data_IF_279228081293
#
_entry.id   IF_279228081293
#
_cell.length_a   1.000
_cell.length_b   1.000
_cell.length_c   1.000
_cell.angle_alpha   90.00
_cell.angle_beta   90.00
_cell.angle_gamma   90.00
#
_symmetry.space_group_name_H-M   'P 1'
#
loop_
_entity.id
_entity.type
_entity.pdbx_description
1 polymer ?
#
# COMPACT_ATOMS: atom_id res chain seq x y z
N UNK A 1 41.53 -8.37 53.15
CA UNK A 1 40.59 -7.60 53.81
C UNK A 1 39.05 -8.17 52.89
N UNK A 2 38.58 -9.38 53.41
CA UNK A 2 37.44 -10.04 52.44
C UNK A 2 36.03 -9.55 52.74
N UNK A 3 35.25 -9.36 51.50
CA UNK A 3 33.95 -8.88 51.71
C UNK A 3 33.01 -10.08 50.64
N UNK A 4 32.05 -10.20 51.46
CA UNK A 4 30.99 -11.20 51.36
C UNK A 4 29.89 -10.33 50.54
N UNK A 5 29.43 -11.70 49.46
CA UNK A 5 28.23 -10.18 48.45
C UNK A 5 26.97 -10.65 49.41
N UNK A 6 26.33 -9.54 49.27
CA UNK A 6 24.81 -9.27 49.80
C UNK A 6 23.41 -10.20 48.74
N UNK A 7 22.51 -10.77 49.87
CA UNK A 7 21.69 -11.24 49.20
C UNK A 7 20.92 -11.06 48.77
N UNK A 8 19.92 -11.97 47.80
CA UNK A 8 18.78 -11.78 47.25
C UNK A 8 17.53 -12.24 47.37
N UNK A 9 16.50 -11.36 47.90
CA UNK A 9 14.99 -11.57 48.41
C UNK A 9 15.02 -11.79 47.64
N UNK A 10 13.54 -12.91 47.48
CA UNK A 10 12.72 -13.56 46.47
C UNK A 10 11.18 -12.65 46.66
N UNK A 11 11.06 -12.18 45.20
CA UNK A 11 10.34 -11.48 44.86
C UNK A 11 8.67 -11.97 45.13
N UNK A 12 7.30 -11.94 46.14
CA UNK A 12 6.24 -12.47 46.49
C UNK A 12 5.47 -12.44 44.87
N UNK A 13 4.94 -13.12 44.34
CA UNK A 13 4.00 -13.38 43.72
C UNK A 13 2.76 -13.05 43.94
N UNK A 14 2.18 -12.26 43.33
CA UNK A 14 0.66 -11.70 43.89
C UNK A 14 -0.40 -12.59 43.09
N UNK A 15 -0.95 -13.70 43.83
CA UNK A 15 -2.05 -14.26 43.41
C UNK A 15 -3.17 -13.16 42.76
N UNK A 16 -3.73 -13.43 41.48
CA UNK A 16 -4.96 -12.57 41.04
C UNK A 16 -6.33 -13.62 41.36
N UNK A 17 -7.29 -12.68 42.18
CA UNK A 17 -8.35 -13.29 42.76
C UNK A 17 -9.23 -13.48 41.16
N UNK A 18 -9.62 -14.15 41.01
CA UNK A 18 -11.44 -14.90 40.04
C UNK A 18 -12.30 -14.21 40.85
N UNK A 19 -12.65 -13.22 39.84
CA UNK A 19 -13.99 -13.10 39.94
C UNK A 19 -15.28 -14.33 39.25
N UNK A 20 -16.25 -14.49 40.23
CA UNK A 20 -17.65 -15.14 39.93
C UNK A 20 -18.16 -15.34 38.94
N UNK A 21 -18.46 -16.09 37.82
CA UNK A 21 -19.07 -16.05 36.62
C UNK A 21 -20.42 -15.93 37.64
N UNK A 22 -20.99 -14.86 36.64
CA UNK A 22 -22.93 -14.91 36.80
C UNK A 22 -23.28 -15.38 35.64
N UNK A 23 -24.59 -16.25 36.31
CA UNK A 23 -24.99 -17.19 35.28
C UNK A 23 -26.53 -16.30 34.42
N UNK A 24 -26.64 -16.63 33.14
CA UNK A 24 -28.05 -15.95 32.69
C UNK A 24 -29.40 -16.23 33.41
N UNK A 25 -30.10 -14.88 33.52
CA UNK A 25 -31.38 -15.54 34.03
C UNK A 25 -32.24 -15.80 33.17
N UNK A 26 -33.02 -16.81 33.04
CA UNK A 26 -33.69 -17.15 32.26
C UNK A 26 -35.18 -16.40 32.15
N UNK A 27 -35.93 -16.12 31.53
CA UNK A 27 -36.71 -15.30 31.02
C UNK A 27 -38.02 -16.14 31.15
N UNK A 28 -39.26 -15.67 31.28
CA UNK A 28 -40.62 -16.93 30.95
C UNK A 28 -41.19 -16.93 29.87
N UNK A 29 -41.67 -17.87 28.84
CA UNK A 29 -41.98 -17.97 27.58
C UNK A 29 -43.59 -17.95 27.95
N UNK A 30 -43.80 -16.47 27.09
CA UNK A 30 -45.09 -15.94 26.87
C UNK A 30 -45.60 -17.23 25.80
N UNK A 31 -47.08 -17.72 26.67
CA UNK A 31 -47.66 -18.37 25.59
C UNK A 31 -48.72 -17.91 24.50
N UNK A 32 -48.36 -18.16 23.49
CA UNK A 32 -49.40 -17.39 22.64
C UNK A 32 -50.53 -18.43 22.30
N UNK A 33 -51.60 -18.27 22.59
CA UNK A 33 -52.63 -18.89 22.12
C UNK A 33 -53.19 -18.48 20.36
N UNK A 34 -53.21 -19.78 19.90
CA UNK A 34 -53.53 -19.45 18.23
C UNK A 34 -54.99 -19.85 18.49
N UNK A 35 -55.25 -18.23 17.83
CA UNK A 35 -56.68 -18.28 16.75
C UNK A 35 -56.77 -18.80 16.01
N UNK A 36 -57.46 -20.03 15.65
CA UNK A 36 -57.94 -20.33 14.55
C UNK A 36 -59.07 -19.51 12.96
N UNK A 37 -58.11 -19.28 12.44
CA UNK A 37 -58.98 -18.21 11.32
C UNK A 37 -60.02 -18.82 10.15
N UNK A 38 -61.19 -18.99 9.74
CA UNK A 38 -62.06 -19.54 8.91
C UNK A 38 -60.84 -19.37 6.88
N UNK A 39 -61.43 -19.98 6.53
CA UNK A 39 -60.74 -19.62 5.41
C UNK A 39 -61.98 -19.11 4.50
N UNK A 40 -61.70 -17.96 3.95
CA UNK A 40 -62.79 -17.16 3.02
C UNK A 40 -61.85 -17.21 1.45
N UNK A 41 -62.67 -18.04 0.25
CA UNK A 41 -62.52 -18.44 -0.83
C UNK A 41 -62.21 -17.07 -1.87
N UNK A 42 -61.30 -15.87 -1.98
CA UNK A 42 -61.81 -15.02 -2.69
C UNK A 42 -60.65 -15.01 -3.99
N UNK A 43 -61.18 -15.12 -4.79
CA UNK A 43 -60.58 -15.43 -6.18
C UNK A 43 -59.26 -14.24 -6.95
N UNK A 44 -57.79 -14.46 -6.12
CA UNK A 44 -56.66 -13.91 -6.18
C UNK A 44 -56.21 -13.72 -7.47
N UNK A 45 -56.73 -13.97 -8.42
CA UNK A 45 -56.18 -13.80 -10.17
C UNK A 45 -56.06 -11.94 -10.71
N UNK A 46 -56.22 -11.24 -10.48
CA UNK A 46 -55.69 -10.13 -11.19
C UNK A 46 -54.90 -9.18 -10.21
N UNK A 47 -54.43 -9.32 -8.93
CA UNK A 47 -52.90 -8.67 -8.45
C UNK A 47 -51.82 -9.49 -8.68
N UNK A 48 -51.92 -10.36 -8.75
CA UNK A 48 -50.53 -10.68 -8.64
C UNK A 48 -50.29 -10.88 -10.55
N UNK A 49 -51.24 -10.60 -10.91
CA UNK A 49 -50.45 -10.17 -12.71
C UNK A 49 -50.11 -8.83 -12.93
N UNK A 50 -50.88 -7.70 -11.90
CA UNK A 50 -50.59 -6.46 -11.92
C UNK A 50 -49.38 -6.30 -11.28
N UNK A 51 -49.22 -7.09 -10.28
CA UNK A 51 -47.71 -6.54 -9.41
C UNK A 51 -46.66 -7.13 -10.49
N UNK A 52 -46.98 -8.28 -11.31
CA UNK A 52 -45.90 -9.09 -11.95
C UNK A 52 -45.32 -7.51 -13.25
N UNK A 53 -46.73 -6.72 -13.51
CA UNK A 53 -46.38 -5.71 -14.83
C UNK A 53 -45.93 -4.82 -14.55
N UNK A 54 -46.19 -4.19 -13.06
CA UNK A 54 -45.93 -2.90 -12.09
C UNK A 54 -44.02 -3.51 -12.11
N UNK A 55 -43.79 -4.57 -11.56
CA UNK A 55 -42.13 -4.82 -11.38
C UNK A 55 -41.41 -4.94 -12.59
N UNK A 56 -42.05 -5.51 -14.27
CA UNK A 56 -41.15 -5.35 -15.42
C UNK A 56 -41.12 -4.07 -15.80
N UNK A 57 -42.38 -3.02 -15.27
CA UNK A 57 -42.41 -1.78 -15.46
C UNK A 57 -41.26 -0.68 -15.30
N UNK A 58 -41.18 -0.97 -13.95
CA UNK A 58 -39.97 -0.68 -12.99
C UNK A 58 -38.51 -0.99 -13.75
N UNK A 59 -38.55 -2.11 -13.28
CA UNK A 59 -37.06 -2.83 -14.13
C UNK A 59 -36.81 -2.43 -15.77
N UNK A 60 -37.85 -1.61 -16.58
CA UNK A 60 -37.51 -1.09 -17.74
C UNK A 60 -37.39 0.10 -17.55
N UNK A 61 -38.02 0.88 -17.08
CA UNK A 61 -38.08 2.40 -16.63
C UNK A 61 -36.96 2.86 -15.49
N UNK A 62 -36.87 2.26 -14.63
CA UNK A 62 -35.49 2.47 -13.81
C UNK A 62 -34.45 3.45 -14.43
N UNK A 63 -34.12 4.55 -14.16
CA UNK A 63 -33.52 5.16 -14.47
C UNK A 63 -31.99 3.77 -14.32
N UNK A 64 -30.82 3.88 -15.10
CA UNK A 64 -29.78 3.26 -15.22
C UNK A 64 -28.85 4.11 -13.84
N UNK A 65 -28.89 3.40 -12.59
CA UNK A 65 -28.29 4.07 -11.64
C UNK A 65 -26.97 4.76 -11.97
N UNK A 66 -27.10 6.18 -12.01
CA UNK A 66 -25.51 7.18 -12.15
C UNK A 66 -25.03 6.40 -12.20
N UNK A 67 -23.97 6.30 -13.04
CA UNK A 67 -22.63 6.37 -12.38
C UNK A 67 -22.42 6.85 -11.35
N UNK A 68 -22.41 6.93 -10.24
CA UNK A 68 -21.48 7.06 -9.00
C UNK A 68 -20.67 7.74 -10.17
N UNK A 69 -20.15 9.17 -10.05
CA UNK A 69 -19.46 9.93 -10.60
C UNK A 69 -17.96 9.18 -10.24
N UNK A 70 -16.82 8.92 -11.45
CA UNK A 70 -15.89 8.71 -11.05
C UNK A 70 -15.32 10.09 -10.15
N UNK A 71 -14.97 9.66 -8.67
CA UNK A 71 -14.25 10.84 -7.89
C UNK A 71 -13.52 12.14 -8.87
N UNK A 72 -14.17 13.06 -9.03
CA UNK A 72 -14.15 14.48 -9.72
C UNK A 72 -12.59 14.16 -9.65
N UNK A 73 -11.55 13.58 -10.59
CA UNK A 73 -10.16 13.80 -10.67
C UNK A 73 -9.54 15.01 -9.43
N UNK A 74 -9.82 15.03 -8.66
CA UNK A 74 -8.87 16.04 -7.87
C UNK A 74 -7.73 17.04 -8.81
N UNK A 75 -8.28 17.89 -9.36
CA UNK A 75 -7.83 18.24 -10.44
C UNK A 75 -6.13 19.08 -10.00
N UNK A 76 -5.58 18.97 -9.14
CA UNK A 76 -4.12 18.87 -8.08
C UNK A 76 -3.33 18.18 -7.70
N UNK A 77 -4.06 16.31 -7.93
CA UNK A 77 -3.32 15.60 -8.02
C UNK A 77 -1.95 15.14 -9.10
N UNK A 78 -0.97 15.90 -8.59
CA UNK A 78 0.08 15.52 -9.80
C UNK A 78 0.49 13.98 -9.66
N UNK A 79 0.37 13.59 -10.74
CA UNK A 79 0.46 12.14 -11.14
C UNK A 79 1.87 11.42 -10.98
N UNK A 80 2.91 10.79 -10.56
CA UNK A 80 4.57 10.82 -10.28
C UNK A 80 4.97 10.48 -11.69
N UNK A 81 6.04 11.13 -12.40
CA UNK A 81 6.77 11.01 -13.48
C UNK A 81 6.87 8.99 -14.00
N UNK A 82 6.71 8.80 -15.19
CA UNK A 82 7.27 7.32 -15.23
C UNK A 82 8.41 7.08 -15.45
N UNK A 83 8.83 5.54 -15.27
CA UNK A 83 10.07 5.42 -14.26
C UNK A 83 10.94 5.10 -15.79
N UNK A 84 12.50 5.23 -15.52
CA UNK A 84 13.15 5.52 -16.49
C UNK A 84 13.97 4.06 -16.39
N UNK A 85 13.85 3.21 -15.55
CA UNK A 85 14.04 1.49 -16.16
C UNK A 85 12.99 1.24 -17.36
N UNK A 86 13.20 -0.38 -17.79
CA UNK A 86 12.08 -0.20 -18.89
C UNK A 86 11.76 -2.13 -18.80
N UNK A 87 10.91 -2.61 -19.13
CA UNK A 87 10.16 -3.47 -19.06
C UNK A 87 10.10 -3.56 -17.06
N UNK A 88 9.91 -5.47 -16.74
CA UNK A 88 9.37 -5.53 -15.35
C UNK A 88 7.65 -5.39 -15.68
N UNK A 89 7.29 -6.32 -14.67
CA UNK A 89 5.80 -6.48 -14.01
C UNK A 89 5.29 -5.07 -13.70
N UNK A 90 3.86 -5.00 -14.48
CA UNK A 90 3.65 -3.53 -14.72
C UNK A 90 2.66 -3.55 -13.13
N UNK A 91 2.25 -4.11 -12.87
CA UNK A 91 1.83 -4.39 -11.21
C UNK A 91 2.60 -3.57 -10.08
N UNK A 92 3.64 -3.77 -10.21
CA UNK A 92 4.95 -3.60 -9.29
C UNK A 92 5.54 -2.11 -9.84
N UNK A 93 5.64 -1.63 -11.22
CA UNK A 93 6.23 -0.34 -11.56
C UNK A 93 4.99 0.36 -11.52
N UNK A 94 3.56 0.07 -11.15
CA UNK A 94 2.54 1.21 -10.99
C UNK A 94 2.90 1.24 -9.47
N UNK A 95 2.92 -0.20 -8.56
CA UNK A 95 3.27 0.18 -6.84
C UNK A 95 4.52 0.88 -7.04
N UNK A 96 5.20 1.14 -7.36
CA UNK A 96 6.76 2.33 -7.42
C UNK A 96 6.76 3.63 -7.63
N UNK A 97 5.78 3.56 -8.65
CA UNK A 97 5.20 5.32 -8.81
C UNK A 97 4.10 5.83 -7.49
N UNK A 98 3.21 4.75 -7.27
CA UNK A 98 2.40 5.10 -5.74
C UNK A 98 3.39 5.47 -4.91
N UNK A 99 4.77 4.75 -4.17
CA UNK A 99 5.73 5.02 -3.32
C UNK A 99 6.19 6.28 -3.72
N UNK A 100 6.87 6.68 -4.92
CA UNK A 100 7.23 7.58 -5.38
C UNK A 100 6.13 8.97 -5.12
N UNK A 101 4.92 9.11 -5.40
CA UNK A 101 3.45 9.75 -4.98
C UNK A 101 3.67 10.35 -3.44
N UNK A 102 4.27 9.42 -2.73
CA UNK A 102 4.11 10.18 -1.38
C UNK A 102 5.82 10.22 -0.72
N UNK A 103 6.63 9.95 -1.63
CA UNK A 103 8.04 10.18 -1.14
C UNK A 103 9.04 11.18 -1.65
N UNK A 104 8.36 11.74 -2.89
CA UNK A 104 9.05 12.41 -3.90
C UNK A 104 8.26 13.23 -5.03
N UNK A 105 7.48 13.46 -4.18
CA UNK A 105 5.55 14.01 -5.95
C UNK A 105 6.38 15.79 -6.20
N UNK A 106 7.69 15.21 -7.02
CA UNK A 106 8.02 16.95 -7.28
C UNK A 106 9.33 16.70 -8.58
N UNK A 107 9.51 17.86 -9.28
CA UNK A 107 10.41 17.69 -10.69
C UNK A 107 11.88 16.79 -9.97
N UNK A 108 12.33 16.19 -11.24
CA UNK A 108 13.32 15.49 -10.61
C UNK A 108 13.69 14.51 -9.55
N UNK A 109 12.56 13.76 -9.32
CA UNK A 109 12.30 13.16 -7.76
C UNK A 109 14.01 12.25 -7.76
N UNK A 110 14.33 11.88 -8.68
CA UNK A 110 15.83 10.69 -8.29
C UNK A 110 16.63 11.94 -7.78
N UNK A 111 16.69 13.16 -8.05
CA UNK A 111 17.66 13.38 -6.98
C UNK A 111 17.12 14.43 -5.89
N UNK A 112 16.56 14.08 -5.38
CA UNK A 112 15.68 14.80 -4.37
C UNK A 112 16.03 14.11 -3.28
N UNK A 113 16.78 15.78 -1.90
CA UNK A 113 17.17 15.25 -0.60
C UNK A 113 15.83 15.63 0.15
N UNK A 114 15.98 15.22 1.20
CA UNK A 114 14.89 15.79 2.14
C UNK A 114 14.80 17.27 2.23
N UNK A 115 13.96 17.98 2.47
CA UNK A 115 13.66 18.77 2.17
C UNK A 115 14.06 19.95 1.16
N UNK A 116 13.62 19.07 -0.05
CA UNK A 116 13.26 19.63 -1.39
C UNK A 116 14.54 20.32 -2.40
N UNK A 117 16.10 19.80 -1.62
CA UNK A 117 16.79 20.63 -2.26
C UNK A 117 17.84 19.27 -3.39
N UNK A 118 18.15 19.24 -4.33
CA UNK A 118 18.59 18.41 -5.28
C UNK A 118 19.97 18.03 -5.04
N UNK A 119 20.65 16.63 -5.29
CA UNK A 119 21.96 16.34 -5.41
C UNK A 119 22.73 16.65 -6.67
N UNK A 120 23.75 16.79 -6.70
CA UNK A 120 24.38 17.18 -7.58
C UNK A 120 24.99 15.90 -8.59
N UNK A 121 25.48 14.99 -7.44
CA UNK A 121 26.21 13.89 -8.06
C UNK A 121 25.60 12.38 -7.63
N UNK A 122 25.35 11.75 -8.19
CA UNK A 122 24.44 10.28 -8.34
C UNK A 122 25.16 8.97 -8.60
N UNK A 123 26.79 9.39 -8.86
CA UNK A 123 27.21 8.13 -8.82
C UNK A 123 27.85 7.14 -7.49
N UNK A 124 26.87 7.35 -6.94
CA UNK A 124 26.64 7.34 -5.10
C UNK A 124 25.73 7.46 -4.39
N UNK A 125 25.33 7.38 -3.09
CA UNK A 125 23.93 7.62 -2.64
C UNK A 125 24.87 8.63 -1.76
N UNK A 126 24.24 9.93 -2.12
CA UNK A 126 24.70 11.15 -1.86
C UNK A 126 24.91 11.38 -0.21
N UNK A 127 24.83 10.60 0.71
CA UNK A 127 24.95 10.61 2.40
C UNK A 127 24.76 11.90 2.49
N UNK A 128 24.06 12.94 2.39
CA UNK A 128 23.98 14.14 2.91
C UNK A 128 22.90 14.30 4.16
N UNK A 129 23.26 14.86 5.26
CA UNK A 129 22.82 15.00 6.79
C UNK A 129 21.78 15.84 6.44
N UNK A 130 20.69 15.64 6.47
CA UNK A 130 19.44 16.81 6.14
C UNK A 130 18.45 17.09 7.45
N UNK A 131 18.92 18.14 8.21
CA UNK A 131 17.91 18.46 9.37
C UNK A 131 16.61 17.84 9.17
N UNK A 132 15.95 17.33 10.27
CA UNK A 132 14.20 17.16 10.00
C UNK A 132 14.02 18.25 10.91
N UNK A 133 12.84 19.07 10.35
CA UNK A 133 12.45 19.77 10.83
C UNK A 133 10.46 19.86 11.31
N UNK A 134 10.21 18.70 10.90
CA UNK A 134 8.82 18.54 11.83
C UNK A 134 8.74 16.72 11.69
N UNK A 135 7.80 16.05 12.26
CA UNK A 135 7.35 14.80 12.81
C UNK A 135 8.18 14.66 14.50
N UNK A 136 8.19 13.37 14.52
CA UNK A 136 8.93 12.57 15.86
C UNK A 136 10.20 12.97 16.10
N UNK A 137 10.91 12.89 15.24
CA UNK A 137 12.68 13.32 15.03
C UNK A 137 13.07 14.13 14.72
N UNK A 138 12.57 15.24 15.04
CA UNK A 138 12.75 16.91 14.67
C UNK A 138 13.83 17.02 15.94
N UNK A 139 15.10 17.63 15.08
CA UNK A 139 16.25 18.26 15.35
C UNK A 139 17.46 16.52 14.98
N UNK A 140 17.03 15.80 14.42
CA UNK A 140 18.19 14.47 14.32
C UNK A 140 18.57 15.06 12.81
N UNK A 141 18.83 14.28 11.90
CA UNK A 141 18.89 14.59 10.66
C UNK A 141 18.98 13.11 9.85
N UNK A 142 18.53 13.33 8.05
CA UNK A 142 18.39 12.24 7.51
C UNK A 142 19.02 12.14 6.28
N UNK A 143 19.54 11.23 5.95
CA UNK A 143 19.82 11.32 4.48
C UNK A 143 19.28 10.57 3.41
N UNK A 144 17.71 10.34 3.76
CA UNK A 144 17.34 10.33 2.70
C UNK A 144 17.21 11.33 1.35
N UNK A 145 17.19 10.36 0.17
CA UNK A 145 17.57 10.95 -1.06
C UNK A 145 17.17 10.33 -1.99
N UNK A 146 16.98 10.83 -3.04
CA UNK A 146 16.30 9.42 -4.61
C UNK A 146 14.43 10.06 -4.34
N UNK A 147 14.17 9.03 -5.48
CA UNK A 147 12.74 8.74 -5.61
C UNK A 147 12.14 8.03 -4.83
N UNK A 148 12.90 7.57 -3.87
CA UNK A 148 12.48 6.70 -3.10
C UNK A 148 12.72 6.43 -1.20
N UNK A 149 13.35 8.05 -1.57
CA UNK A 149 13.89 8.45 -0.39
C UNK A 149 14.45 7.60 0.67
N UNK A 150 15.45 7.08 -0.18
CA UNK A 150 16.64 5.86 0.46
C UNK A 150 17.52 6.69 1.86
N UNK A 151 17.29 6.23 2.90
CA UNK A 151 18.69 6.45 3.70
C UNK A 151 20.27 5.81 3.42
N UNK A 152 21.23 6.26 3.25
CA UNK A 152 21.98 5.66 3.17
C UNK A 152 22.17 4.21 3.20
N UNK A 153 21.91 3.98 4.67
CA UNK A 153 22.54 2.18 5.08
C UNK A 153 21.10 1.33 4.27
N UNK A 154 20.29 1.69 3.72
CA UNK A 154 19.41 1.14 3.15
C UNK A 154 19.52 1.10 2.32
N UNK A 155 20.22 1.97 1.53
CA UNK A 155 20.56 1.89 0.22
C UNK A 155 21.78 0.77 0.05
N UNK A 156 22.79 1.20 0.48
CA UNK A 156 23.72 0.02 0.65
C UNK A 156 23.35 -1.05 0.69
N UNK A 157 22.51 -1.85 1.81
CA UNK A 157 21.87 -2.50 2.08
C UNK A 157 21.39 -3.33 0.51
N UNK A 158 20.33 -2.34 0.25
CA UNK A 158 19.37 -3.33 -1.10
C UNK A 158 20.32 -2.91 -2.49
N UNK A 159 21.26 -2.13 -2.41
CA UNK A 159 22.09 -2.21 -3.72
C UNK A 159 23.27 -3.65 -3.33
N UNK A 160 23.29 -4.22 -2.33
CA UNK A 160 24.23 -4.94 -2.28
C UNK A 160 23.51 -6.52 -2.49
N UNK A 161 22.51 -6.24 -2.06
CA UNK A 161 21.38 -7.60 -2.91
C UNK A 161 20.91 -7.53 -4.30
N UNK A 162 20.60 -6.50 -5.13
CA UNK A 162 19.60 -6.13 -6.29
C UNK A 162 20.24 -5.36 -7.15
N UNK A 163 21.04 -4.87 -6.74
CA UNK A 163 22.16 -3.54 -8.05
C UNK A 163 22.43 -4.69 -9.45
N UNK A 164 21.86 -4.06 -10.06
CA UNK A 164 22.04 -5.06 -11.46
C UNK A 164 23.77 -4.82 -12.25
N UNK A 165 24.39 -3.66 -11.46
CA UNK A 165 25.86 -3.49 -11.66
C UNK A 165 26.55 -3.09 -10.95
N UNK A 166 26.55 -4.39 -9.83
CA UNK A 166 27.77 -4.40 -8.83
C UNK A 166 29.31 -4.02 -9.12
N UNK A 167 29.81 -3.23 -8.24
CA UNK A 167 31.10 -2.87 -8.04
C UNK A 167 31.93 -4.12 -8.07
N UNK A 168 33.60 -3.79 -9.17
CA UNK A 168 33.98 -5.11 -9.29
C UNK A 168 34.70 -5.68 -7.63
N UNK A 169 35.02 -6.76 -7.74
CA UNK A 169 35.08 -7.76 -6.46
C UNK A 169 36.74 -7.28 -5.62
N UNK A 170 37.52 -6.74 -6.58
CA UNK A 170 38.54 -6.08 -5.77
C UNK A 170 38.53 -4.36 -5.74
N UNK A 171 37.15 -3.83 -5.68
CA UNK A 171 36.77 -2.73 -5.47
C UNK A 171 36.47 -2.28 -3.88
N UNK A 172 37.63 -1.86 -3.53
CA UNK A 172 37.62 -2.12 -1.41
C UNK A 172 36.91 -1.12 -0.91
N UNK A 173 36.27 -0.22 -2.15
CA UNK A 173 35.35 1.26 -1.73
C UNK A 173 34.11 1.16 -2.37
N UNK A 174 33.39 -0.24 -2.09
CA UNK A 174 32.52 -0.82 -2.50
C UNK A 174 30.99 0.39 -2.83
N UNK A 175 31.44 1.34 -3.68
CA UNK A 175 30.06 2.54 -3.50
C UNK A 175 29.37 1.73 -4.89
N UNK A 176 27.92 1.94 -4.62
CA UNK A 176 27.26 1.58 -5.87
C UNK A 176 26.49 2.50 -6.15
N UNK A 177 26.33 3.31 -7.67
CA UNK A 177 25.49 3.80 -8.67
C UNK A 177 24.29 3.85 -8.43
N UNK A 178 23.92 5.50 -7.67
CA UNK A 178 22.39 5.89 -6.76
C UNK A 178 22.06 6.70 -8.38
N UNK A 179 22.74 6.72 -9.58
CA UNK A 179 21.70 7.11 -10.63
C UNK A 179 20.37 6.60 -11.23
N UNK A 180 19.55 6.84 -11.78
CA UNK A 180 18.11 6.97 -11.55
C UNK A 180 17.48 5.84 -12.16
N UNK A 181 18.47 5.25 -13.31
CA UNK A 181 18.35 3.42 -13.51
C UNK A 181 18.27 2.68 -12.27
N UNK A 182 19.46 2.66 -11.84
CA UNK A 182 19.37 1.92 -10.28
C UNK A 182 18.91 2.03 -9.70
N UNK A 183 18.34 3.18 -9.45
CA UNK A 183 17.21 3.34 -7.71
C UNK A 183 16.30 2.47 -8.57
N UNK A 184 15.49 2.78 -9.47
CA UNK A 184 14.33 1.87 -10.41
C UNK A 184 14.43 0.71 -10.25
N UNK A 185 16.01 0.37 -10.61
CA UNK A 185 16.21 -1.40 -10.66
C UNK A 185 16.09 -2.04 -9.17
N UNK A 186 16.88 -1.07 -8.62
CA UNK A 186 17.03 -2.03 -7.30
C UNK A 186 15.22 -2.35 -6.24
N UNK A 187 14.67 -1.39 -6.66
CA UNK A 187 13.70 -0.86 -5.81
C UNK A 187 12.41 -2.19 -6.14
N UNK A 188 12.38 -2.11 -7.66
CA UNK A 188 12.19 -3.39 -8.38
C UNK A 188 12.01 -4.36 -7.92
N UNK A 189 13.31 -4.72 -7.76
CA UNK A 189 13.90 -6.34 -7.79
C UNK A 189 13.58 -6.77 -6.38
N UNK A 190 13.83 -5.64 -5.08
CA UNK A 190 13.53 -5.46 -4.04
C UNK A 190 12.25 -6.15 -3.79
N UNK A 191 11.01 -5.54 -4.46
CA UNK A 191 9.78 -5.42 -4.41
C UNK A 191 9.17 -7.01 -5.23
N UNK A 192 10.32 -7.04 -5.87
CA UNK A 192 9.32 -8.68 -6.93
C UNK A 192 9.91 -9.59 -6.06
N UNK A 193 10.82 -9.39 -5.15
CA UNK A 193 11.33 -10.93 -4.04
C UNK A 193 10.54 -11.32 -3.10
N UNK A 194 9.50 -12.19 -3.16
CA UNK A 194 9.04 -12.87 -2.37
C UNK A 194 9.57 -13.17 -0.80
N UNK A 195 10.93 -13.53 -1.24
CA UNK A 195 12.09 -13.85 -0.09
C UNK A 195 12.29 -12.56 0.77
N UNK A 196 12.45 -11.77 0.53
CA UNK A 196 12.53 -10.27 1.23
C UNK A 196 11.16 -9.83 1.93
N UNK A 197 9.87 -9.71 1.18
CA UNK A 197 8.51 -9.85 2.15
C UNK A 197 7.58 -10.94 2.53
N UNK A 198 8.22 -11.83 2.00
CA UNK A 198 7.34 -13.45 2.73
C UNK A 198 6.27 -13.45 2.32
N UNK A 199 5.94 -12.96 0.87
CA UNK A 199 4.71 -12.86 -0.08
C UNK A 199 5.24 -12.42 -1.21
N UNK A 200 4.56 -12.83 -2.65
CA UNK A 200 4.53 -12.41 -3.60
C UNK A 200 3.44 -11.20 -3.81
N UNK A 201 3.96 -9.81 -3.73
CA UNK A 201 3.37 -8.73 -3.81
C UNK A 201 2.97 -8.49 -5.19
N UNK A 202 3.34 -9.08 -6.23
CA UNK A 202 2.62 -8.95 -7.80
C UNK A 202 1.41 -9.99 -7.65
N UNK A 203 1.31 -10.80 -7.29
CA UNK A 203 0.13 -11.64 -7.50
C UNK A 203 -0.58 -11.23 -5.95
N UNK A 204 -0.08 -9.76 -5.11
CA UNK A 204 -1.70 -9.74 -4.05
C UNK A 204 -2.03 -8.49 -4.90
N UNK A 205 -1.27 -7.55 -5.91
CA UNK A 205 -1.53 -6.44 -6.19
C UNK A 205 -2.73 -6.95 -7.38
N UNK A 206 -2.89 -8.63 -8.77
CA UNK A 206 -3.19 -8.41 -9.09
C UNK A 206 -4.83 -9.25 -8.58
N UNK A 207 -4.75 -9.69 -7.17
CA UNK A 207 -5.86 -9.28 -6.71
C UNK A 207 -6.67 -8.50 -5.84
N UNK A 208 -6.35 -7.78 -6.37
CA UNK A 208 -7.01 -6.11 -5.55
C UNK A 208 -6.54 -6.32 -4.40
N UNK A 209 -5.36 -6.81 -3.85
CA UNK A 209 -4.80 -6.76 -2.50
C UNK A 209 -4.44 -4.92 -1.91
N UNK A 210 -4.10 -4.16 -3.28
CA UNK A 210 -3.29 -3.34 -2.86
C UNK A 210 -2.93 -2.38 -1.40
N UNK A 211 -4.20 -2.62 -0.50
CA UNK A 211 -4.30 -1.93 0.85
C UNK A 211 -3.58 -3.19 1.99
N UNK A 212 -3.38 -4.11 1.65
CA UNK A 212 -2.90 -4.65 2.44
C UNK A 212 -1.46 -4.56 2.08
N UNK A 213 -0.83 -4.46 1.13
CA UNK A 213 0.52 -4.28 0.41
C UNK A 213 0.85 -3.39 0.75
N UNK A 214 0.48 -2.07 0.67
CA UNK A 214 0.73 -0.37 1.29
C UNK A 214 0.81 -0.75 2.78
N UNK A 215 0.17 -1.18 3.87
CA UNK A 215 0.19 -1.43 5.33
C UNK A 215 1.42 -2.04 5.16
N UNK A 216 1.49 -3.23 4.72
CA UNK A 216 2.90 -4.24 4.59
C UNK A 216 4.49 -2.85 4.52
N UNK A 217 4.37 -2.67 3.29
CA UNK A 217 5.61 -1.64 2.92
C UNK A 217 5.34 -0.51 3.88
N UNK A 218 4.15 0.01 4.96
CA UNK A 218 4.67 1.32 5.54
C UNK A 218 5.77 1.06 6.61
N UNK A 219 6.04 -0.17 6.85
CA UNK A 219 6.95 -0.48 7.75
C UNK A 219 8.32 0.28 7.41
N UNK A 220 8.52 0.46 6.03
CA UNK A 220 10.24 0.72 4.69
C UNK A 220 9.71 2.09 4.80
N UNK A 221 8.59 2.30 4.05
CA UNK A 221 7.92 3.91 3.50
C UNK A 221 6.70 4.48 4.63
N UNK A 222 7.19 4.96 5.77
CA UNK A 222 6.48 5.53 6.30
C UNK A 222 5.39 6.64 6.08
N UNK A 223 4.99 7.39 5.40
CA UNK A 223 4.41 8.11 4.46
C UNK A 223 3.31 7.67 3.66
N UNK A 224 3.27 6.18 3.23
CA UNK A 224 2.42 5.31 2.61
C UNK A 224 0.84 5.11 3.67
N UNK A 225 0.77 6.16 4.80
CA UNK A 225 -0.17 6.18 5.26
C UNK A 225 -0.80 5.53 6.33
N UNK A 226 0.15 4.72 6.66
CA UNK A 226 -0.37 3.57 7.77
C UNK A 226 0.78 3.72 9.11
N UNK A 227 1.82 4.30 8.97
CA UNK A 227 3.39 4.55 9.73
C UNK A 227 2.94 5.64 10.91
N UNK A 228 3.64 6.30 11.51
CA UNK A 228 3.59 7.22 12.39
C UNK A 228 3.52 8.83 11.85
N UNK A 229 4.04 8.97 10.56
CA UNK A 229 3.70 10.00 9.89
C UNK A 229 2.74 10.26 8.81
N UNK A 230 1.91 11.60 9.26
CA UNK A 230 0.92 11.72 8.28
C UNK A 230 1.23 12.38 7.46
N UNK A 231 1.18 11.98 5.69
CA UNK A 231 1.02 12.32 4.68
C UNK A 231 0.22 12.61 3.88
N UNK A 232 -0.34 13.82 3.26
CA UNK A 232 -0.46 14.44 2.39
C UNK A 232 -1.72 13.32 1.50
N UNK A 233 -0.47 12.74 0.49
CA UNK A 233 -1.08 11.89 -0.47
C UNK A 233 -1.51 10.64 -0.20
N UNK A 234 -1.61 10.29 1.26
CA UNK A 234 -1.82 8.88 1.82
C UNK A 234 -3.19 8.39 1.30
N UNK A 235 -4.50 9.12 1.47
CA UNK A 235 -5.71 9.30 1.09
C UNK A 235 -5.68 8.86 -0.36
N UNK A 236 -4.98 8.79 -1.51
CA UNK A 236 -5.23 9.55 -2.73
C UNK A 236 -4.18 8.34 -3.32
N UNK A 237 -3.42 7.40 -2.89
CA UNK A 237 -2.45 6.39 -3.06
C UNK A 237 -3.10 5.71 -4.10
N UNK A 238 -4.31 4.31 -3.16
CA UNK A 238 -5.57 4.13 -3.77
C UNK A 238 -5.78 4.28 -5.39
N UNK A 239 -5.76 5.55 -5.65
CA UNK A 239 -6.64 6.34 -7.15
C UNK A 239 -5.12 6.73 -7.99
N UNK A 240 -4.06 6.81 -7.50
CA UNK A 240 -2.59 7.45 -7.81
C UNK A 240 -2.30 5.97 -8.44
N UNK A 241 -2.22 4.62 -7.54
CA UNK A 241 -1.97 3.14 -7.93
C UNK A 241 -2.47 2.62 -9.12
N UNK A 242 -4.22 3.02 -9.18
CA UNK A 242 -4.91 2.21 -10.08
C UNK A 242 -4.53 3.23 -11.62
N UNK A 243 -4.25 4.56 -11.92
CA UNK A 243 -3.89 5.40 -12.76
C UNK A 243 -2.83 5.06 -13.26
N UNK A 244 -1.70 4.48 -12.42
CA UNK A 244 -0.58 4.33 -12.51
C UNK A 244 -0.59 2.93 -13.68
N UNK A 245 -1.34 1.81 -12.94
CA UNK A 245 -1.59 0.58 -13.55
C UNK A 245 -2.53 0.91 -15.12
N UNK A 246 -2.81 1.41 -15.22
CA UNK A 246 -3.30 1.84 -16.19
C UNK A 246 -2.72 1.80 -17.69
N UNK A 247 -1.64 2.89 -16.88
CA UNK A 247 -0.74 3.62 -17.89
C UNK A 247 0.37 2.58 -18.36
N UNK A 248 0.83 2.00 -17.30
CA UNK A 248 2.18 0.54 -16.97
C UNK A 248 1.48 -0.39 -18.16
N UNK A 249 0.23 -0.93 -18.10
CA UNK A 249 -0.23 -1.77 -18.55
C UNK A 249 -0.38 -1.44 -20.36
N UNK A 250 -0.93 -0.13 -20.70
CA UNK A 250 -1.01 0.10 -21.56
C UNK A 250 0.37 0.20 -22.73
N UNK A 251 1.16 0.97 -21.86
CA UNK A 251 2.78 1.11 -22.46
C UNK A 251 3.49 -0.81 -22.68
N UNK A 252 2.94 -1.61 -22.02
CA UNK A 252 3.06 -2.93 -22.40
C UNK A 252 2.32 -3.42 -23.42
N UNK A 253 1.65 -2.98 -23.91
CA UNK A 253 0.43 -3.55 -24.79
C UNK A 253 1.10 -3.17 -25.75
N UNK A 254 1.55 -1.91 -26.01
CA UNK A 254 1.84 -1.10 -27.05
C UNK A 254 2.98 -1.48 -27.89
N UNK A 255 3.99 -2.76 -27.07
CA UNK A 255 5.20 -2.88 -27.59
C UNK A 255 5.00 -4.43 -28.45
N UNK A 256 3.45 -5.08 -28.22
CA UNK A 256 3.23 -6.30 -29.12
C UNK A 256 2.74 -5.65 -29.99
N UNK A 257 3.01 -5.07 -31.52
CA UNK A 257 2.55 -4.80 -32.52
C UNK A 257 1.93 -5.89 -32.85
N UNK A 258 0.19 -5.87 -33.44
CA UNK A 258 -0.37 -7.09 -33.60
C UNK A 258 0.23 -7.59 -35.01
N UNK A 259 0.87 -8.39 -35.15
CA UNK A 259 1.33 -9.48 -35.91
C UNK A 259 0.44 -9.92 -36.67
N UNK A 260 -0.27 -9.61 -37.67
CA UNK A 260 -1.74 -9.98 -39.23
C UNK A 260 -0.94 -11.04 -39.49
N UNK A 261 0.16 -11.63 -39.37
CA UNK A 261 0.84 -13.13 -40.46
C UNK A 261 0.75 -14.09 -39.90
N UNK A 262 0.18 -14.58 -38.54
CA UNK A 262 0.09 -15.80 -38.10
C UNK A 262 -1.44 -16.29 -37.82
N UNK A 263 -1.44 -16.83 -39.35
CA UNK A 263 -2.68 -17.61 -39.58
C UNK A 263 -2.21 -19.10 -40.01
#
# INVERSE_FOLDING_TARGET
VTSLPKDKQPRRRKRLRQSPRQQPRQQPQRRVKSRSAESSNYAALPVTAFLLLLTAWFIQNAPLPERVGQPEQASWVEYPEPLVMRGGDPHIRALMRTISASESNMDEPYRLLYGGKLAEDLSRHPDICVEIVAGPNVGDCTTAAGRYQFLTTTWEAKAEEYHPNPPAWFDVWREYSFQPEYQDAVVHSWLSDPSAWGVDISEMLRQDRLDEVLYMLSGTWTSLGYGIETNSMSSYLPQIYSAMLEEELNQTGATFPFDPGRS
#
